data_IF_499636814643
#
_entry.id   IF_499636814643
#
_cell.length_a   1.000
_cell.length_b   1.000
_cell.length_c   1.000
_cell.angle_alpha   90.00
_cell.angle_beta   90.00
_cell.angle_gamma   90.00
#
_symmetry.space_group_name_H-M   'P 1'
#
loop_
_entity.id
_entity.type
_entity.pdbx_description
1 polymer ?
#
# COMPACT_ATOMS: atom_id res chain seq x y z
N UNK A 1 -3.76 -12.96 -7.16
CA UNK A 1 -3.61 -11.68 -7.32
C UNK A 1 -4.52 -10.77 -7.84
N UNK A 2 -4.96 -9.71 -7.82
CA UNK A 2 -5.80 -8.60 -8.56
C UNK A 2 -4.18 -7.87 -9.37
N UNK A 3 -4.16 -7.59 -10.03
CA UNK A 3 -2.87 -6.66 -10.83
C UNK A 3 -2.93 -5.28 -10.85
N UNK A 4 -4.52 -5.12 -11.16
CA UNK A 4 -4.87 -3.59 -11.26
C UNK A 4 -5.30 -3.00 -10.45
N UNK A 5 -5.58 -3.67 -9.17
CA UNK A 5 -6.07 -3.45 -7.68
C UNK A 5 -4.99 -2.96 -6.92
N UNK A 6 -3.92 -4.42 -7.04
CA UNK A 6 -2.45 -3.52 -6.76
C UNK A 6 -1.40 -2.69 -7.46
N UNK A 7 -1.88 -2.26 -8.64
CA UNK A 7 -1.34 -1.03 -9.28
C UNK A 7 -2.11 0.25 -8.51
N UNK A 8 -3.34 0.24 -8.67
CA UNK A 8 -4.07 1.45 -8.16
C UNK A 8 -3.49 1.60 -6.97
N UNK A 9 -3.23 0.57 -5.72
CA UNK A 9 -2.99 1.05 -4.38
C UNK A 9 -1.09 1.14 -4.74
N UNK A 10 -0.58 0.82 -5.20
CA UNK A 10 0.96 1.28 -5.89
C UNK A 10 0.79 2.68 -5.92
N UNK A 11 0.17 3.33 -7.16
CA UNK A 11 -0.15 4.63 -7.30
C UNK A 11 -0.17 5.64 -6.03
N UNK A 12 -1.76 5.03 -5.21
CA UNK A 12 -1.99 6.03 -4.54
C UNK A 12 -0.73 5.97 -3.07
N UNK A 13 0.05 4.77 -2.73
CA UNK A 13 1.15 4.88 -2.24
C UNK A 13 2.14 5.63 -2.48
N UNK A 14 2.49 5.35 -3.84
CA UNK A 14 3.72 6.55 -4.59
C UNK A 14 3.16 8.16 -4.32
N UNK A 15 2.56 8.73 -4.61
CA UNK A 15 1.60 9.88 -4.83
C UNK A 15 1.68 10.11 -3.14
N UNK A 16 1.26 8.93 -2.24
CA UNK A 16 1.00 9.93 -0.89
C UNK A 16 2.95 9.95 -0.36
N UNK A 17 3.66 9.08 -0.89
CA UNK A 17 4.81 8.99 -0.45
C UNK A 17 5.54 10.14 -0.93
N UNK A 18 5.35 10.88 -2.09
CA UNK A 18 5.67 11.84 -2.59
C UNK A 18 4.96 13.02 -1.68
N UNK A 19 3.99 12.94 -1.39
CA UNK A 19 3.29 13.98 -0.61
C UNK A 19 4.12 13.80 0.45
N UNK A 20 4.55 12.97 1.36
CA UNK A 20 4.58 12.78 3.17
C UNK A 20 6.26 13.17 2.48
N UNK A 21 6.57 12.83 2.00
CA UNK A 21 8.41 13.34 1.80
C UNK A 21 8.50 14.83 1.55
N UNK A 22 7.53 15.49 0.62
CA UNK A 22 7.45 17.50 0.95
C UNK A 22 6.85 17.57 2.36
N UNK A 23 5.74 17.51 2.66
CA UNK A 23 5.25 17.67 3.75
C UNK A 23 5.12 16.44 4.79
N UNK A 24 5.83 16.20 5.53
CA UNK A 24 5.78 15.11 6.54
C UNK A 24 4.44 15.03 7.56
N UNK A 25 3.65 16.39 7.58
CA UNK A 25 2.46 16.29 8.55
C UNK A 25 1.54 15.54 7.60
N UNK A 26 1.44 15.17 6.25
CA UNK A 26 0.64 14.78 5.98
C UNK A 26 0.49 13.03 6.58
N UNK A 27 1.01 12.67 7.21
CA UNK A 27 1.75 10.83 7.81
C UNK A 27 1.52 11.48 9.24
N UNK A 28 2.28 12.22 9.77
CA UNK A 28 2.16 12.77 11.26
C UNK A 28 1.05 12.92 12.39
N UNK A 29 0.15 13.43 11.44
CA UNK A 29 -1.08 14.60 12.33
C UNK A 29 -1.95 13.20 12.22
N UNK A 30 -2.62 12.16 10.93
CA UNK A 30 -3.40 11.41 11.22
C UNK A 30 -2.51 9.90 12.17
N UNK A 31 -1.55 9.84 12.27
CA UNK A 31 -0.39 8.80 13.26
C UNK A 31 -0.72 9.33 14.22
N UNK A 32 -0.93 10.84 14.91
CA UNK A 32 -0.54 10.94 16.08
C UNK A 32 0.77 11.28 16.48
N UNK A 33 2.18 11.49 15.43
CA UNK A 33 2.89 11.51 15.70
C UNK A 33 3.30 13.30 15.73
N UNK A 34 2.02 14.01 16.14
CA UNK A 34 2.49 15.38 16.74
C UNK A 34 2.70 15.64 18.22
N UNK A 35 3.45 17.11 18.88
CA UNK A 35 3.16 16.71 19.96
C UNK A 35 1.78 17.34 20.69
N UNK A 36 1.71 17.98 21.79
CA UNK A 36 0.35 18.28 22.55
C UNK A 36 -0.35 19.60 21.30
N UNK A 37 0.40 20.37 21.21
CA UNK A 37 -0.78 21.02 20.18
C UNK A 37 -0.66 21.24 18.82
N UNK A 38 -0.68 19.90 18.42
CA UNK A 38 -0.71 19.24 16.99
C UNK A 38 0.67 19.82 15.74
N UNK A 39 2.08 20.03 16.86
CA UNK A 39 3.21 20.08 15.74
C UNK A 39 3.92 19.21 15.55
N UNK A 40 3.81 19.17 13.99
CA UNK A 40 4.94 17.83 14.18
C UNK A 40 6.65 18.33 14.37
N UNK A 41 7.48 17.50 15.42
CA UNK A 41 8.70 18.21 15.85
C UNK A 41 9.45 17.76 14.75
N UNK A 42 10.74 18.50 14.53
CA UNK A 42 12.00 18.65 13.37
C UNK A 42 12.23 17.27 13.30
N UNK A 43 12.67 16.92 14.17
CA UNK A 43 13.12 15.00 14.13
C UNK A 43 12.04 14.12 13.98
N UNK A 44 11.02 14.21 14.15
CA UNK A 44 10.44 13.10 13.42
C UNK A 44 10.24 13.56 11.81
N UNK A 45 9.58 14.53 11.32
CA UNK A 45 9.68 15.37 10.32
C UNK A 45 10.64 15.04 8.96
N UNK A 46 12.21 14.82 9.95
CA UNK A 46 13.34 14.32 9.35
C UNK A 46 13.49 12.65 9.27
N UNK A 47 12.47 12.04 9.99
CA UNK A 47 12.93 10.56 10.09
C UNK A 47 11.48 10.28 9.48
N UNK A 48 10.45 11.22 9.44
CA UNK A 48 8.83 10.90 7.72
C UNK A 48 10.03 11.09 6.59
N UNK A 49 10.40 12.05 5.86
CA UNK A 49 10.66 12.20 4.74
C UNK A 49 11.31 10.84 4.29
N UNK A 50 12.60 10.63 4.66
CA UNK A 50 13.21 8.88 4.08
C UNK A 50 12.16 7.69 3.98
N UNK A 51 10.89 7.91 4.72
CA UNK A 51 9.86 6.89 4.46
C UNK A 51 9.15 7.17 3.53
N UNK A 52 8.69 8.56 3.32
CA UNK A 52 7.81 9.00 2.40
C UNK A 52 8.77 8.30 1.19
N UNK A 53 9.62 8.73 0.89
CA UNK A 53 10.80 8.23 -0.07
C UNK A 53 10.53 6.64 -0.56
N UNK A 54 10.96 5.97 0.61
CA UNK A 54 10.82 4.51 0.54
C UNK A 54 9.09 4.05 0.09
N UNK A 55 8.24 4.36 0.55
CA UNK A 55 6.64 4.14 0.00
C UNK A 55 6.74 5.11 -1.47
N UNK A 56 7.44 6.08 -1.43
CA UNK A 56 6.89 6.49 -3.12
C UNK A 56 7.97 5.58 -4.08
N UNK A 57 8.78 4.86 -4.03
CA UNK A 57 10.27 3.99 -4.51
C UNK A 57 9.02 2.83 -4.41
N UNK A 58 8.51 1.83 -3.40
CA UNK A 58 7.97 0.38 -3.51
C UNK A 58 6.80 0.81 -4.69
N UNK A 59 5.59 1.61 -4.51
CA UNK A 59 4.97 2.15 -4.78
C UNK A 59 4.83 2.36 -6.39
N UNK A 60 6.19 2.92 -6.55
CA UNK A 60 6.22 3.05 -8.19
C UNK A 60 6.41 1.72 -8.79
N UNK A 61 7.68 0.73 -8.07
CA UNK A 61 8.02 -0.95 -8.28
C UNK A 61 6.49 -1.05 -8.61
N UNK A 62 5.91 -0.98 -7.68
CA UNK A 62 3.98 -2.19 -7.65
C UNK A 62 3.88 -1.31 -8.87
N UNK A 63 3.71 -0.41 -9.53
CA UNK A 63 2.62 0.20 -10.39
C UNK A 63 3.44 -0.23 -12.39
N UNK A 64 5.24 -0.22 -12.12
CA UNK A 64 5.70 -0.48 -13.60
C UNK A 64 6.11 -1.72 -13.29
N UNK A 65 5.81 -3.07 -12.23
CA UNK A 65 6.30 -4.20 -12.54
C UNK A 65 5.26 -4.76 -13.00
N UNK A 66 5.84 -5.62 -14.10
CA UNK A 66 4.87 -6.90 -14.94
C UNK A 66 4.10 -7.68 -13.80
N UNK A 67 3.26 -8.13 -13.99
CA UNK A 67 2.23 -9.16 -13.53
C UNK A 67 2.73 -10.03 -13.38
N UNK A 68 2.76 -10.83 -12.24
CA UNK A 68 3.81 -12.04 -11.98
C UNK A 68 4.79 -11.68 -10.40
N UNK A 69 6.09 -12.74 -10.41
CA UNK A 69 6.75 -12.58 -9.15
C UNK A 69 7.45 -11.27 -8.87
N UNK A 70 7.71 -10.24 -9.89
CA UNK A 70 7.95 -8.78 -9.39
C UNK A 70 7.36 -8.02 -9.30
N UNK A 71 5.67 -8.01 -9.45
CA UNK A 71 4.67 -7.29 -8.95
C UNK A 71 4.03 -8.34 -7.51
N UNK A 72 4.62 -9.15 -7.32
CA UNK A 72 4.15 -10.00 -5.97
C UNK A 72 5.55 -9.48 -4.94
N UNK A 73 6.84 -9.63 -5.32
CA UNK A 73 7.63 -9.08 -5.05
C UNK A 73 7.53 -7.41 -3.99
N UNK A 74 6.95 -7.05 -5.13
CA UNK A 74 7.31 -5.20 -4.73
C UNK A 74 5.78 -5.22 -3.63
N UNK A 75 5.14 -5.87 -3.88
CA UNK A 75 3.82 -6.14 -3.15
C UNK A 75 4.23 -6.64 -1.43
N UNK A 76 5.48 -7.38 -1.44
CA UNK A 76 5.21 -8.15 -0.33
C UNK A 76 6.61 -7.24 0.49
N UNK A 77 7.27 -6.12 0.14
CA UNK A 77 7.91 -5.20 0.80
C UNK A 77 6.48 -4.03 0.91
N UNK A 78 6.13 -4.37 0.20
CA UNK A 78 4.75 -3.24 0.91
C UNK A 78 4.33 -3.65 2.12
N UNK A 79 3.80 -4.57 2.10
CA UNK A 79 3.45 -5.63 3.26
C UNK A 79 4.11 -5.52 4.53
N UNK A 80 5.52 -6.15 4.57
CA UNK A 80 6.39 -5.58 4.92
C UNK A 80 6.80 -4.56 5.90
N UNK A 81 7.02 -3.35 5.51
CA UNK A 81 6.65 -2.54 5.40
C UNK A 81 5.88 -1.59 6.34
N UNK A 82 4.57 -1.96 6.19
CA UNK A 82 3.50 -1.59 6.77
C UNK A 82 3.44 -2.34 8.28
N UNK A 83 3.71 -3.60 8.23
CA UNK A 83 3.43 -4.40 9.36
C UNK A 83 4.46 -3.77 10.21
N UNK A 84 6.04 -3.75 9.53
CA UNK A 84 6.70 -3.03 10.57
C UNK A 84 7.09 -2.25 11.19
N UNK A 85 6.43 -0.91 10.74
CA UNK A 85 5.98 0.11 11.01
C UNK A 85 4.43 0.22 11.94
N UNK A 86 3.58 -0.69 11.82
CA UNK A 86 2.54 -0.92 13.04
C UNK A 86 2.89 -2.16 14.24
N UNK A 87 4.20 -2.53 14.17
CA UNK A 87 4.95 -2.89 15.33
C UNK A 87 5.97 -2.36 15.86
N UNK A 88 6.99 -1.93 15.17
CA UNK A 88 7.37 -0.52 15.71
C UNK A 88 7.17 0.83 16.51
N UNK A 89 5.68 1.51 16.26
CA UNK A 89 5.01 2.28 16.26
C UNK A 89 4.12 1.51 17.66
N UNK A 90 3.78 0.58 17.43
CA UNK A 90 3.26 -0.35 18.43
C UNK A 90 3.90 -0.42 19.60
N UNK A 91 5.02 -1.23 19.77
CA UNK A 91 5.93 -0.94 20.49
C UNK A 91 6.77 -0.17 21.70
N UNK A 92 6.80 1.04 20.56
CA UNK A 92 7.22 2.01 21.36
C UNK A 92 6.78 3.17 21.33
N UNK A 93 5.78 3.96 21.26
CA UNK A 93 4.68 4.70 21.71
C UNK A 93 3.84 5.14 22.15
N UNK A 94 3.44 5.21 23.29
CA UNK A 94 2.58 5.63 24.91
C UNK A 94 1.23 5.26 24.16
N UNK A 95 0.41 5.08 25.33
CA UNK A 95 -0.74 4.23 24.67
C UNK A 95 -1.76 5.37 23.97
N UNK A 96 -1.88 6.80 24.25
CA UNK A 96 -2.51 7.44 23.87
C UNK A 96 -1.95 7.76 22.10
N UNK A 97 -1.15 7.77 21.64
CA UNK A 97 -0.61 7.79 20.28
C UNK A 97 -0.71 6.30 19.41
N UNK A 98 -0.61 5.42 20.34
CA UNK A 98 -0.51 3.84 19.64
C UNK A 98 -1.07 3.67 18.37
N UNK A 99 -2.73 3.53 19.15
CA UNK A 99 -3.80 3.29 18.59
C UNK A 99 -3.80 3.99 17.16
N UNK A 100 -4.17 5.70 16.66
CA UNK A 100 -4.28 5.80 15.51
C UNK A 100 -3.11 5.64 14.12
N UNK A 101 -1.62 5.68 15.05
CA UNK A 101 -0.48 5.03 14.27
C UNK A 101 -0.36 3.42 13.77
N UNK A 102 -1.01 2.88 14.88
CA UNK A 102 -0.93 1.07 14.18
C UNK A 102 -1.98 1.37 13.19
N UNK A 103 -3.43 1.78 13.76
CA UNK A 103 -4.62 1.43 12.71
C UNK A 103 -4.20 1.92 10.97
N UNK A 104 -3.52 3.31 10.88
CA UNK A 104 -3.18 3.87 9.41
C UNK A 104 -2.14 2.51 9.01
N UNK A 105 -0.97 1.78 9.55
CA UNK A 105 -0.27 0.92 9.21
C UNK A 105 -0.79 0.34 8.76
N UNK A 106 -1.70 -0.51 9.85
CA UNK A 106 -2.49 -1.51 9.26
C UNK A 106 -3.58 -1.57 8.32
N UNK A 107 -4.06 -0.67 8.09
CA UNK A 107 -5.14 -0.11 6.91
C UNK A 107 -4.38 -0.52 5.54
N UNK A 108 -3.15 0.45 5.32
CA UNK A 108 -2.38 0.31 3.76
C UNK A 108 -1.46 -0.99 3.92
N UNK A 109 -1.09 -1.54 4.67
CA UNK A 109 -1.30 -3.27 4.67
C UNK A 109 -2.11 -4.35 4.67
N UNK A 110 -3.22 -4.37 4.79
CA UNK A 110 -4.57 -4.63 4.79
C UNK A 110 -4.89 -4.78 3.04
N UNK A 111 -5.10 -3.33 2.46
CA UNK A 111 -4.97 -3.46 0.82
C UNK A 111 -4.26 -3.92 0.32
N UNK A 112 -2.90 -3.75 0.85
CA UNK A 112 -1.70 -4.65 -0.24
C UNK A 112 -2.35 -6.41 -0.12
N UNK A 113 -2.15 -6.72 1.25
CA UNK A 113 -2.74 -8.34 1.43
C UNK A 113 -4.12 -8.49 0.53
N UNK A 114 -4.94 -8.04 0.64
CA UNK A 114 -6.23 -8.10 -0.16
C UNK A 114 -5.90 -8.21 -1.83
N UNK A 115 -5.10 -7.22 -2.09
CA UNK A 115 -5.15 -7.06 -3.46
C UNK A 115 -3.93 -8.41 -3.69
N UNK A 116 -3.42 -8.91 -3.07
CA UNK A 116 -2.48 -10.03 -3.26
C UNK A 116 -3.49 -11.38 -3.32
N UNK A 117 -4.06 -11.41 -2.96
CA UNK A 117 -4.96 -12.90 -1.97
C UNK A 117 -6.44 -12.67 -3.44
N UNK A 118 -6.53 -11.14 -3.68
CA UNK A 118 -8.13 -11.44 -4.52
C UNK A 118 -7.53 -11.85 -6.12
N UNK A 119 -8.22 -13.12 -6.25
CA UNK A 119 -8.29 -13.33 -8.16
C UNK A 119 -9.08 -12.28 -8.77
N UNK A 120 -8.78 -11.88 -9.32
CA UNK A 120 -9.13 -11.15 -10.74
C UNK A 120 -10.47 -11.83 -11.31
N UNK A 121 -11.13 -10.34 -10.26
CA UNK A 121 -13.03 -10.84 -10.86
C UNK A 121 -12.57 -10.80 -12.53
N UNK A 122 -13.32 -12.16 -13.16
CA UNK A 122 -13.55 -11.75 -14.51
C UNK A 122 -14.62 -11.00 -15.17
N UNK A 123 -14.19 -10.11 -15.69
CA UNK A 123 -14.39 -8.97 -16.35
C UNK A 123 -15.10 -10.06 -18.03
N UNK A 124 -16.47 -10.21 -18.28
CA UNK A 124 -17.00 -10.90 -19.25
C UNK A 124 -16.54 -12.13 -19.74
N UNK A 125 -16.58 -13.34 -19.20
CA UNK A 125 -16.84 -14.38 -20.58
C UNK A 125 -18.12 -14.32 -21.49
N UNK A 126 -17.74 -13.24 -22.29
CA UNK A 126 -18.45 -13.45 -23.67
C UNK A 126 -18.79 -14.70 -24.42
N UNK A 127 -20.27 -14.42 -24.43
CA UNK A 127 -20.64 -16.32 -24.80
C UNK A 127 -19.67 -16.70 -26.36
N UNK A 128 -18.66 -17.57 -25.77
CA UNK A 128 -17.97 -18.33 -26.91
C UNK A 128 -19.17 -19.20 -27.52
N UNK A 129 -19.72 -18.60 -28.56
CA UNK A 129 -20.48 -19.37 -29.46
C UNK A 129 -20.41 -20.92 -29.66
N UNK A 130 -20.60 -21.36 -28.99
CA UNK A 130 -20.82 -23.03 -29.35
C UNK A 130 -21.06 -23.08 -30.94
N UNK A 131 -20.74 -23.19 -31.80
CA UNK A 131 -21.17 -23.38 -33.40
C UNK A 131 -20.31 -25.09 -33.40
N UNK A 132 -21.09 -25.98 -32.84
CA UNK A 132 -21.21 -27.19 -33.31
C UNK A 132 -21.30 -27.18 -34.57
N UNK A 133 -20.38 -27.50 -35.68
CA UNK A 133 -20.71 -27.86 -37.22
C UNK A 133 -20.77 -29.18 -36.75
N UNK A 134 -21.65 -30.04 -36.46
CA UNK A 134 -21.64 -31.61 -36.92
C UNK A 134 -22.05 -31.82 -38.24
N UNK A 135 -21.16 -32.32 -39.31
CA UNK A 135 -21.92 -32.46 -40.37
C UNK A 135 -20.47 -33.44 -40.99
N UNK A 136 -20.50 -34.84 -41.33
CA UNK A 136 -21.06 -35.90 -42.30
C UNK A 136 -21.00 -35.72 -43.48
N UNK A 137 -19.32 -36.42 -44.11
CA UNK A 137 -19.03 -37.50 -44.56
C UNK A 137 -17.73 -37.69 -45.11
#
# INVERSE_FOLDING_TARGET
MDARFLRAVGAATAVYGLAVAARPEYLARPSGLTDGFGEVAKETATSLRPIGLRDAAIGTAMVLAPTGPALATATAARIASDFGDALLLGATLPPWRRAPAVAVSVGWGALSVIGLLRTPGGRGAGPSGSRRCRGSR
#
